data_IF_756523371873
#
_entry.id   IF_756523371873
#
_cell.length_a   1.000
_cell.length_b   1.000
_cell.length_c   1.000
_cell.angle_alpha   90.00
_cell.angle_beta   90.00
_cell.angle_gamma   90.00
#
_symmetry.space_group_name_H-M   'P 1'
#
loop_
_entity.id
_entity.type
_entity.pdbx_description
1 polymer ?
#
# COMPACT_ATOMS: atom_id res chain seq x y z
N UNK A 1 15.43 -33.93 3.89
CA UNK A 1 14.06 -33.89 4.12
C UNK A 1 13.46 -33.42 5.25
N UNK A 2 12.61 -32.11 4.61
CA UNK A 2 11.61 -31.50 6.02
C UNK A 2 10.71 -32.71 6.02
N UNK A 3 9.95 -33.07 7.05
CA UNK A 3 8.44 -33.87 7.23
C UNK A 3 7.99 -32.58 7.43
N UNK A 4 7.31 -32.29 6.03
CA UNK A 4 5.74 -32.25 5.94
C UNK A 4 4.86 -32.68 6.85
N UNK A 5 3.99 -32.07 8.24
CA UNK A 5 3.15 -32.88 8.71
C UNK A 5 2.02 -33.51 7.81
N UNK A 6 1.96 -35.38 7.55
CA UNK A 6 0.87 -35.81 6.88
C UNK A 6 -0.24 -35.85 7.30
N UNK A 7 -0.62 -34.34 7.55
CA UNK A 7 -1.85 -33.78 8.19
C UNK A 7 -2.89 -33.55 6.97
N UNK A 8 -3.64 -34.76 6.91
CA UNK A 8 -4.64 -34.51 5.24
C UNK A 8 -5.61 -33.07 4.66
N UNK A 9 -5.71 -32.29 6.40
CA UNK A 9 -5.76 -30.91 6.57
C UNK A 9 -4.63 -30.06 5.78
N UNK A 10 -3.21 -30.25 5.97
CA UNK A 10 -2.82 -29.02 5.20
C UNK A 10 -2.41 -29.82 3.74
N UNK A 11 -2.78 -31.31 3.46
CA UNK A 11 -2.92 -31.54 1.53
C UNK A 11 -4.37 -30.54 1.04
N UNK A 12 -5.31 -30.30 1.93
CA UNK A 12 -6.54 -29.53 1.64
C UNK A 12 -5.97 -27.83 1.43
N UNK A 13 -5.35 -27.48 2.62
CA UNK A 13 -4.87 -25.82 2.27
C UNK A 13 -3.86 -25.62 1.34
N UNK A 14 -3.13 -27.04 0.53
CA UNK A 14 -2.53 -26.68 -0.60
C UNK A 14 -2.85 -26.46 -2.10
N UNK A 15 -4.32 -26.41 -1.68
CA UNK A 15 -5.04 -26.75 -2.82
C UNK A 15 -5.32 -24.97 -2.99
N UNK A 16 -5.10 -23.88 -2.41
CA UNK A 16 -5.00 -22.65 -2.13
C UNK A 16 -4.26 -22.19 -2.76
N UNK A 17 -3.31 -21.74 -3.59
CA UNK A 17 -2.23 -21.42 -4.18
C UNK A 17 -2.06 -19.94 -3.35
N UNK A 18 -1.00 -20.31 -2.33
CA UNK A 18 -0.74 -18.97 -1.38
C UNK A 18 0.05 -18.26 -2.02
N UNK A 19 0.29 -16.80 -1.56
CA UNK A 19 1.61 -15.90 -1.73
C UNK A 19 2.64 -16.21 -0.82
N UNK A 20 3.74 -16.52 -1.38
CA UNK A 20 5.07 -17.22 -0.63
C UNK A 20 4.44 -18.22 -0.25
N UNK A 21 3.88 -19.24 -0.63
CA UNK A 21 3.98 -20.61 -0.18
C UNK A 21 3.61 -20.61 1.08
N UNK A 22 4.05 -22.26 1.57
CA UNK A 22 4.23 -22.56 2.82
C UNK A 22 5.65 -22.11 3.07
N UNK A 23 5.35 -22.05 4.59
CA UNK A 23 6.80 -21.32 5.46
C UNK A 23 7.91 -22.64 5.55
N UNK A 24 9.10 -22.82 4.87
CA UNK A 24 10.15 -23.46 4.94
C UNK A 24 11.38 -22.97 5.71
N UNK A 25 12.25 -23.86 5.87
CA UNK A 25 13.59 -23.61 6.65
C UNK A 25 14.19 -22.27 6.09
N UNK A 26 14.13 -22.59 4.85
CA UNK A 26 14.77 -21.45 4.21
C UNK A 26 14.73 -19.63 4.05
N UNK A 27 13.11 -19.86 4.51
CA UNK A 27 12.10 -18.46 4.61
C UNK A 27 13.21 -17.63 5.50
N UNK A 28 13.86 -18.34 6.94
CA UNK A 28 14.21 -17.54 7.93
C UNK A 28 15.58 -16.74 7.67
N UNK A 29 16.45 -17.14 6.48
CA UNK A 29 17.17 -15.87 6.65
C UNK A 29 16.64 -14.85 5.68
N UNK A 30 16.01 -14.59 4.84
CA UNK A 30 15.05 -13.50 4.17
C UNK A 30 14.55 -12.70 5.34
N UNK A 31 13.37 -13.67 6.33
CA UNK A 31 12.55 -13.16 6.84
C UNK A 31 13.29 -12.12 8.37
N UNK A 32 14.60 -12.71 8.39
CA UNK A 32 15.22 -11.88 9.83
C UNK A 32 15.53 -10.64 8.93
N UNK A 33 16.52 -10.56 7.47
CA UNK A 33 16.57 -9.27 7.03
C UNK A 33 15.73 -8.59 6.55
N UNK A 34 14.38 -8.20 5.88
CA UNK A 34 13.46 -7.78 6.06
C UNK A 34 13.04 -7.30 7.32
N UNK A 35 12.82 -8.26 7.92
CA UNK A 35 12.41 -7.84 9.35
C UNK A 35 13.43 -6.13 10.04
N UNK A 36 14.61 -6.49 9.90
CA UNK A 36 15.52 -5.60 10.32
C UNK A 36 15.55 -4.06 9.73
N UNK A 37 15.08 -4.58 7.96
CA UNK A 37 14.82 -3.34 6.97
C UNK A 37 13.22 -2.46 7.36
N UNK A 38 12.75 -3.12 8.27
CA UNK A 38 11.03 -2.84 8.24
C UNK A 38 11.26 -2.11 9.98
N UNK A 39 11.73 -2.91 10.51
CA UNK A 39 12.04 -2.27 12.20
C UNK A 39 13.12 -1.01 11.94
N UNK A 40 14.49 -0.80 10.96
CA UNK A 40 15.36 0.26 10.78
C UNK A 40 14.40 1.65 9.92
N UNK A 41 13.08 1.11 9.35
CA UNK A 41 12.33 2.49 8.78
C UNK A 41 11.02 2.00 9.67
N UNK A 42 10.71 2.18 10.59
CA UNK A 42 10.00 2.34 11.67
C UNK A 42 10.22 3.49 12.32
N UNK A 43 11.72 4.47 13.02
CA UNK A 43 11.70 5.36 13.29
C UNK A 43 11.24 7.02 12.44
N UNK A 44 12.00 6.36 11.40
CA UNK A 44 11.37 7.05 10.15
C UNK A 44 9.81 7.37 9.82
N UNK A 45 9.04 6.70 9.53
CA UNK A 45 7.75 6.52 9.75
C UNK A 45 7.50 7.56 11.30
N UNK A 46 7.95 6.70 12.61
CA UNK A 46 7.47 7.56 13.76
C UNK A 46 7.83 9.20 14.25
N UNK A 47 8.96 9.56 13.59
CA UNK A 47 9.21 10.84 13.33
C UNK A 47 8.30 11.81 12.51
N UNK A 48 7.92 11.10 11.04
CA UNK A 48 6.72 11.60 10.31
C UNK A 48 5.84 11.77 11.01
N UNK A 49 5.16 10.90 11.79
CA UNK A 49 3.74 11.09 12.26
C UNK A 49 3.90 12.09 14.00
N UNK A 50 5.39 12.38 14.22
CA UNK A 50 5.53 12.63 15.32
C UNK A 50 5.49 14.67 15.00
N UNK A 51 6.12 14.93 14.17
CA UNK A 51 6.45 15.88 13.55
C UNK A 51 5.08 16.58 12.81
N UNK A 52 5.02 17.86 13.48
CA UNK A 52 3.09 18.34 13.05
C UNK A 52 3.66 19.19 11.75
N UNK A 53 4.59 19.52 10.97
CA UNK A 53 4.83 19.63 9.79
C UNK A 53 4.43 18.56 8.43
N UNK A 54 4.65 17.37 9.00
CA UNK A 54 4.79 15.80 8.21
C UNK A 54 3.67 15.08 8.25
N UNK A 55 2.84 15.75 9.41
CA UNK A 55 1.62 14.64 9.63
C UNK A 55 0.93 15.07 8.88
N UNK A 56 0.31 13.33 8.55
CA UNK A 56 -1.20 13.71 7.31
C UNK A 56 -1.87 12.29 7.68
N UNK A 57 -3.27 11.89 7.34
CA UNK A 57 -3.48 11.06 7.55
C UNK A 57 -3.16 9.96 6.45
N UNK A 58 -2.17 10.24 5.25
CA UNK A 58 -2.68 9.57 4.73
C UNK A 58 -1.25 8.51 4.74
N UNK A 59 -0.59 8.94 6.39
CA UNK A 59 0.46 8.05 6.40
C UNK A 59 -0.22 6.89 7.72
N UNK A 60 -1.09 6.84 7.89
CA UNK A 60 -1.92 6.09 8.72
C UNK A 60 -2.02 4.54 8.40
N UNK A 61 -2.34 4.67 6.82
CA UNK A 61 -2.09 2.94 5.94
C UNK A 61 -0.80 2.56 6.01
N UNK A 62 0.17 3.38 5.74
CA UNK A 62 1.70 2.48 6.19
C UNK A 62 2.22 1.92 7.11
N UNK A 63 1.42 3.11 7.99
CA UNK A 63 1.76 2.43 9.78
C UNK A 63 0.70 1.16 10.19
N UNK A 64 -0.15 0.81 9.42
CA UNK A 64 -0.61 -0.56 9.57
C UNK A 64 0.23 -1.21 8.70
N UNK A 65 0.10 -1.05 7.42
CA UNK A 65 0.96 -2.03 6.60
C UNK A 65 2.48 -1.99 7.11
N UNK A 66 3.14 -1.16 8.22
CA UNK A 66 4.35 -1.27 8.67
C UNK A 66 4.36 -2.32 10.07
N UNK A 67 2.90 -2.47 10.42
CA UNK A 67 2.95 -3.60 11.89
C UNK A 67 2.85 -4.90 11.12
N UNK A 68 1.45 -4.68 10.24
CA UNK A 68 1.23 -6.18 9.63
C UNK A 68 2.86 -6.46 8.67
N UNK A 69 3.51 -5.89 8.17
CA UNK A 69 4.69 -6.71 7.94
C UNK A 69 5.49 -7.06 8.41
N UNK A 70 5.56 -6.87 10.22
CA UNK A 70 7.03 -6.91 11.34
C UNK A 70 5.93 -8.36 11.64
N UNK A 71 5.01 -7.69 11.79
CA UNK A 71 4.04 -9.71 12.14
C UNK A 71 4.19 -10.83 11.48
N UNK A 72 3.96 -10.45 10.30
CA UNK A 72 4.05 -11.23 9.05
C UNK A 72 5.16 -12.07 8.93
N UNK A 73 6.59 -11.18 9.09
CA UNK A 73 7.86 -11.64 8.84
C UNK A 73 8.65 -12.14 10.48
N UNK A 74 7.93 -11.96 11.83
CA UNK A 74 7.99 -12.79 13.25
C UNK A 74 7.28 -13.96 12.89
N UNK A 75 6.48 -13.88 12.74
CA UNK A 75 5.47 -15.44 12.18
C UNK A 75 6.01 -16.03 11.33
N UNK A 76 6.44 -15.85 10.14
CA UNK A 76 7.17 -16.36 9.03
C UNK A 76 8.65 -16.75 9.76
N UNK A 77 9.37 -16.34 10.27
CA UNK A 77 10.43 -16.65 10.97
C UNK A 77 10.30 -17.75 11.95
N UNK A 78 9.20 -17.69 12.76
CA UNK A 78 8.98 -18.62 14.08
C UNK A 78 8.85 -20.12 13.36
N UNK A 79 7.83 -20.30 11.99
CA UNK A 79 7.43 -20.80 11.15
C UNK A 79 8.52 -21.78 10.49
N UNK A 80 9.23 -21.07 10.17
CA UNK A 80 11.15 -21.94 9.55
C UNK A 80 11.28 -22.65 10.45
N UNK A 81 11.07 -23.02 11.89
CA UNK A 81 11.95 -23.59 12.63
C UNK A 81 11.15 -24.20 13.76
N UNK A 82 9.71 -23.89 13.46
CA UNK A 82 8.97 -24.46 14.69
C UNK A 82 8.06 -25.32 13.67
N UNK A 83 7.64 -26.33 14.92
CA UNK A 83 6.30 -26.91 14.13
C UNK A 83 5.24 -25.91 14.57
N UNK A 84 3.80 -25.59 13.77
CA UNK A 84 3.08 -24.50 13.89
C UNK A 84 1.36 -25.07 13.42
N UNK A 85 0.79 -24.69 14.12
CA UNK A 85 -0.87 -24.36 14.38
C UNK A 85 -1.10 -24.39 13.08
N UNK A 86 -2.65 -24.47 12.38
CA UNK A 86 -3.35 -23.98 11.55
C UNK A 86 -3.49 -22.56 11.88
N UNK A 87 -3.98 -21.99 12.56
CA UNK A 87 -4.39 -21.12 12.98
C UNK A 87 -2.97 -19.75 12.91
N UNK A 88 -1.94 -20.12 12.88
CA UNK A 88 -0.49 -19.22 12.83
C UNK A 88 -0.46 -19.22 11.51
N UNK A 89 -0.12 -20.39 10.79
CA UNK A 89 -1.11 -20.42 9.13
C UNK A 89 -1.49 -19.19 8.51
N UNK A 90 -2.80 -19.75 9.07
CA UNK A 90 -4.00 -18.71 8.69
C UNK A 90 -3.75 -16.70 8.86
N UNK A 91 -3.17 -16.63 10.42
CA UNK A 91 -2.56 -15.52 10.97
C UNK A 91 -1.40 -14.93 9.91
N UNK A 92 -0.59 -15.61 9.59
CA UNK A 92 0.45 -15.40 8.35
C UNK A 92 -0.19 -14.94 7.29
N UNK A 93 -0.81 -15.75 6.54
CA UNK A 93 -1.97 -16.07 4.64
C UNK A 93 -2.50 -14.85 4.66
N UNK A 94 -3.08 -13.75 5.71
CA UNK A 94 -4.20 -12.90 6.52
C UNK A 94 -3.23 -12.18 5.74
N UNK A 95 -1.98 -11.73 7.04
CA UNK A 95 -1.20 -10.91 6.95
C UNK A 95 -0.42 -10.15 5.53
N UNK A 96 0.26 -11.01 4.72
CA UNK A 96 0.96 -11.33 3.62
C UNK A 96 -0.19 -10.55 2.45
N UNK A 97 -1.61 -11.63 2.57
CA UNK A 97 -2.49 -10.93 1.37
C UNK A 97 -2.78 -9.78 1.78
N UNK A 98 -2.76 -9.08 2.78
CA UNK A 98 -3.67 -7.87 3.05
C UNK A 98 -2.42 -6.43 3.12
N UNK A 99 -1.04 -6.95 3.38
CA UNK A 99 -0.36 -5.71 3.38
C UNK A 99 0.07 -4.71 2.11
N UNK A 100 -0.01 -4.95 0.90
CA UNK A 100 -0.06 -4.10 -0.47
C UNK A 100 -1.18 -3.02 -0.43
N UNK A 101 -2.30 -4.21 0.05
CA UNK A 101 -3.74 -3.00 -0.32
C UNK A 101 -3.47 -1.47 0.99
N UNK A 102 -2.89 -1.82 2.01
CA UNK A 102 -2.46 -0.73 2.73
C UNK A 102 -1.66 0.61 1.85
N UNK A 103 -1.38 -0.30 1.08
CA UNK A 103 -0.03 1.39 0.62
C UNK A 103 -0.59 1.55 -0.85
N UNK A 104 -1.24 1.15 -1.73
CA UNK A 104 -2.18 1.24 -2.92
C UNK A 104 -3.30 2.71 -2.61
N UNK A 105 -4.05 2.79 -1.42
CA UNK A 105 -4.84 3.69 -0.85
C UNK A 105 -3.81 5.29 -1.03
N UNK A 106 -2.11 5.27 0.22
CA UNK A 106 -2.33 6.53 0.22
C UNK A 106 -1.58 6.54 -1.39
N UNK A 107 -0.92 5.94 -2.22
CA UNK A 107 -1.03 6.35 -3.51
C UNK A 107 -1.86 7.19 -4.35
N UNK A 108 -3.13 6.14 -4.15
CA UNK A 108 -3.71 7.30 -4.92
C UNK A 108 -4.76 8.44 -4.14
N UNK A 109 -4.49 8.56 -2.75
CA UNK A 109 -4.64 9.93 -1.89
C UNK A 109 -3.43 11.15 -2.94
N UNK A 110 -1.97 10.39 -2.98
CA UNK A 110 -0.90 11.19 -3.40
C UNK A 110 -1.28 12.10 -4.76
N UNK A 111 -1.66 10.81 -5.42
CA UNK A 111 -2.31 11.23 -6.63
C UNK A 111 -3.42 12.20 -6.81
N UNK A 112 -4.32 12.19 -6.05
CA UNK A 112 -5.17 13.38 -5.43
C UNK A 112 -4.49 14.55 -5.10
N UNK A 113 -3.78 14.46 -4.31
CA UNK A 113 -3.37 15.67 -3.33
C UNK A 113 -2.36 16.13 -4.56
N UNK A 114 -1.76 15.58 -5.54
CA UNK A 114 -0.93 16.72 -6.30
C UNK A 114 -1.87 17.39 -7.21
N UNK A 115 -3.11 17.11 -8.17
CA UNK A 115 -3.99 17.88 -8.55
C UNK A 115 -4.22 19.23 -8.15
N UNK A 116 -4.54 18.60 -6.82
CA UNK A 116 -5.35 19.73 -5.49
C UNK A 116 -3.99 20.71 -4.99
N UNK A 117 -2.44 20.08 -5.51
CA UNK A 117 -2.04 21.07 -5.00
C UNK A 117 -1.31 22.51 -6.38
N UNK A 118 -1.21 21.65 -7.59
CA UNK A 118 -1.42 22.26 -8.85
C UNK A 118 -2.19 23.05 -9.02
N UNK A 119 -3.52 22.83 -9.02
CA UNK A 119 -4.55 23.30 -9.42
C UNK A 119 -5.52 24.53 -9.03
N UNK A 120 -6.06 25.40 -9.05
CA UNK A 120 -6.60 26.70 -8.18
C UNK A 120 -7.82 25.48 -8.01
N UNK A 121 -8.91 25.51 -7.20
CA UNK A 121 -9.94 25.63 -6.90
C UNK A 121 -11.14 24.81 -8.32
N UNK A 122 -11.41 26.06 -8.84
CA UNK A 122 -12.01 26.53 -9.48
C UNK A 122 -11.84 25.80 -11.15
N UNK A 123 -10.99 25.18 -11.17
CA UNK A 123 -10.32 24.92 -12.63
C UNK A 123 -10.14 23.00 -12.36
N UNK A 124 -10.44 22.50 -11.21
CA UNK A 124 -10.69 20.93 -10.37
C UNK A 124 -11.28 20.31 -11.16
N UNK A 125 -10.94 19.36 -12.07
CA UNK A 125 -12.15 18.32 -12.87
C UNK A 125 -12.75 17.41 -11.64
N UNK A 126 -13.95 17.69 -11.67
CA UNK A 126 -14.85 16.71 -10.68
C UNK A 126 -14.63 15.04 -10.88
N UNK A 127 -13.94 14.77 -12.24
CA UNK A 127 -14.03 13.47 -12.49
C UNK A 127 -12.99 13.20 -11.55
N UNK A 128 -11.69 13.75 -11.26
CA UNK A 128 -11.01 12.88 -10.00
C UNK A 128 -10.92 12.79 -8.91
N UNK A 129 -11.77 13.92 -8.14
CA UNK A 129 -12.37 13.46 -6.74
C UNK A 129 -13.27 12.44 -7.07
N UNK A 130 -14.14 12.16 -8.20
CA UNK A 130 -14.84 11.20 -7.80
C UNK A 130 -14.25 10.04 -8.13
N UNK A 131 -13.05 9.49 -9.56
CA UNK A 131 -12.45 8.64 -9.27
C UNK A 131 -11.70 8.10 -8.25
N UNK A 132 -10.84 9.00 -7.61
CA UNK A 132 -10.41 9.22 -6.56
C UNK A 132 -10.92 8.12 -4.84
N UNK A 133 -12.53 8.86 -5.00
CA UNK A 133 -13.10 7.72 -4.00
C UNK A 133 -13.60 6.77 -4.57
N UNK A 134 -13.83 6.54 -5.44
CA UNK A 134 -14.17 5.08 -6.46
C UNK A 134 -12.95 4.26 -6.50
N UNK A 135 -11.82 4.60 -6.25
CA UNK A 135 -10.79 3.62 -6.58
C UNK A 135 -10.56 3.04 -4.77
N UNK A 136 -10.84 4.35 -3.58
CA UNK A 136 -10.43 4.06 -2.45
C UNK A 136 -11.27 3.50 -2.60
N UNK A 137 -12.68 3.13 -2.61
CA UNK A 137 -13.92 2.63 -2.05
C UNK A 137 -13.63 0.42 -2.35
N UNK A 138 -12.83 0.67 -3.81
CA UNK A 138 -12.57 -0.64 -4.70
C UNK A 138 -11.40 -1.00 -4.08
N UNK A 139 -10.57 -0.64 -3.38
CA UNK A 139 -9.76 -1.26 -2.59
C UNK A 139 -10.07 -1.45 -1.38
N UNK A 140 -10.90 -0.67 -0.35
CA UNK A 140 -11.75 -1.21 0.95
C UNK A 140 -12.22 -2.39 0.45
N UNK A 141 -13.29 -2.45 -0.49
CA UNK A 141 -13.63 -4.04 -0.90
C UNK A 141 -13.13 -4.97 -1.60
N UNK A 142 -11.80 -4.78 -2.43
CA UNK A 142 -10.95 -5.47 -2.20
C UNK A 142 -10.29 -5.91 -0.53
N UNK A 143 -9.99 -4.98 0.35
CA UNK A 143 -9.36 -5.48 1.29
C UNK A 143 -10.57 -6.50 2.20
N UNK A 144 -11.78 -6.67 2.43
CA UNK A 144 -12.81 -6.82 2.91
C UNK A 144 -13.00 -8.62 2.12
N UNK A 145 -13.27 -8.28 0.99
CA UNK A 145 -13.24 -10.03 0.54
C UNK A 145 -11.95 -10.68 0.56
N UNK A 146 -10.65 -9.99 0.79
CA UNK A 146 -9.52 -10.64 0.86
C UNK A 146 -9.40 -11.57 2.46
N UNK A 147 -10.02 -10.81 3.65
CA UNK A 147 -10.65 -10.89 5.00
C UNK A 147 -11.32 -11.75 5.34
N UNK A 148 -12.44 -11.60 4.28
CA UNK A 148 -13.72 -12.86 4.77
C UNK A 148 -13.29 -14.13 3.88
N UNK A 149 -12.71 -13.88 2.79
CA UNK A 149 -11.96 -15.20 2.33
C UNK A 149 -10.82 -15.95 3.40
N UNK A 150 -10.38 -15.09 4.25
CA UNK A 150 -9.43 -15.77 4.99
C UNK A 150 -9.59 -16.09 6.49
N UNK A 151 -10.75 -15.58 6.65
CA UNK A 151 -11.69 -16.01 7.98
C UNK A 151 -12.21 -16.85 7.21
N UNK A 152 -12.56 -17.59 6.60
CA UNK A 152 -13.65 -19.06 6.22
C UNK A 152 -12.68 -19.84 5.74
N UNK A 153 -11.12 -19.94 5.76
CA UNK A 153 -10.11 -21.13 5.50
C UNK A 153 -10.75 -22.09 6.34
N UNK A 154 -10.74 -22.00 7.79
CA UNK A 154 -10.90 -23.09 8.66
C UNK A 154 -12.33 -24.21 8.55
N UNK A 155 -13.02 -23.20 7.77
CA UNK A 155 -14.52 -23.99 7.42
C UNK A 155 -14.35 -24.63 5.93
N UNK A 156 -13.59 -23.77 5.33
CA UNK A 156 -13.56 -24.56 4.03
C UNK A 156 -12.57 -25.39 3.61
N UNK A 157 -11.34 -25.52 5.01
CA UNK A 157 -10.91 -27.16 4.92
C UNK A 157 -12.15 -28.50 5.30
N UNK A 158 -13.06 -27.74 5.65
CA UNK A 158 -14.18 -29.38 5.90
C UNK A 158 -15.22 -29.49 5.02
N UNK A 159 -15.68 -28.42 4.05
CA UNK A 159 -16.61 -28.24 2.94
C UNK A 159 -16.09 -27.53 1.69
N UNK A 160 -15.77 -28.59 0.50
CA UNK A 160 -15.68 -28.02 -1.12
C UNK A 160 -16.72 -26.69 -1.34
N UNK A 161 -17.60 -26.54 -0.93
CA UNK A 161 -18.08 -25.12 -1.43
C UNK A 161 -17.65 -24.10 -0.64
N UNK A 162 -17.24 -24.07 0.43
CA UNK A 162 -16.75 -23.07 1.19
C UNK A 162 -15.41 -22.67 0.19
N UNK A 163 -14.52 -24.18 0.21
CA UNK A 163 -13.32 -23.70 -0.64
C UNK A 163 -13.14 -23.32 -1.97
N UNK A 164 -14.45 -23.52 -2.81
CA UNK A 164 -14.43 -22.62 -3.67
C UNK A 164 -14.95 -20.60 -3.44
N UNK A 165 -15.60 -20.72 -2.40
CA UNK A 165 -15.93 -19.70 -2.41
C UNK A 165 -14.64 -18.87 -1.59
N UNK A 166 -13.74 -19.37 -0.74
CA UNK A 166 -12.51 -18.63 -0.50
C UNK A 166 -11.13 -18.59 -1.81
N UNK A 167 -11.43 -19.60 -2.36
CA UNK A 167 -11.07 -19.29 -3.72
C UNK A 167 -11.39 -17.77 -4.51
N UNK A 168 -12.81 -17.96 -4.64
CA UNK A 168 -13.23 -16.76 -5.94
C UNK A 168 -13.18 -15.48 -4.65
N UNK A 169 -13.46 -15.38 -3.88
CA UNK A 169 -12.99 -13.95 -3.25
C UNK A 169 -11.89 -13.84 -3.30
N UNK A 170 -10.40 -14.63 -3.04
CA UNK A 170 -9.57 -14.31 -2.75
C UNK A 170 -9.09 -13.73 -4.10
N UNK A 171 -9.33 -14.23 -5.29
CA UNK A 171 -9.27 -13.82 -6.47
C UNK A 171 -9.86 -12.87 -7.29
N UNK A 172 -10.67 -12.77 -6.98
CA UNK A 172 -11.27 -11.26 -7.05
C UNK A 172 -10.54 -9.71 -6.21
N UNK A 173 -10.61 -10.71 -4.92
CA UNK A 173 -9.43 -9.13 -3.94
C UNK A 173 -8.07 -8.78 -5.47
N UNK A 174 -7.59 -9.73 -5.81
CA UNK A 174 -6.42 -9.51 -6.22
C UNK A 174 -6.86 -9.02 -7.82
N UNK A 175 -7.72 -9.06 -8.60
CA UNK A 175 -8.36 -8.34 -9.79
C UNK A 175 -8.55 -7.17 -9.54
N UNK A 176 -9.27 -7.05 -8.70
CA UNK A 176 -9.78 -5.54 -8.12
C UNK A 176 -8.17 -4.94 -7.92
N UNK A 177 -7.66 -5.16 -7.20
CA UNK A 177 -6.51 -4.46 -6.53
C UNK A 177 -5.62 -4.48 -7.86
N UNK A 178 -5.39 -4.86 -8.66
CA UNK A 178 -4.61 -4.77 -9.48
C UNK A 178 -5.35 -3.95 -10.82
N UNK A 179 -6.34 -3.81 -10.71
CA UNK A 179 -7.44 -2.89 -11.58
C UNK A 179 -7.28 -1.54 -11.03
N UNK A 180 -7.10 -0.80 -9.78
CA UNK A 180 -7.03 0.18 -9.19
C UNK A 180 -5.73 0.69 -9.29
N UNK A 181 -4.56 -0.47 -9.51
CA UNK A 181 -3.34 0.43 -9.14
C UNK A 181 -3.10 0.65 -11.18
N UNK A 182 -3.47 -0.33 -11.82
CA UNK A 182 -3.44 0.26 -13.54
C UNK A 182 -4.24 1.45 -13.92
N UNK A 183 -5.52 1.46 -13.06
CA UNK A 183 -6.12 2.88 -13.30
C UNK A 183 -5.24 3.92 -12.42
N UNK A 184 -5.12 3.91 -11.42
CA UNK A 184 -3.92 5.32 -11.18
C UNK A 184 -2.80 5.19 -12.10
N UNK A 185 -2.27 4.38 -12.40
CA UNK A 185 -1.03 4.73 -13.35
C UNK A 185 -2.06 5.32 -14.76
N UNK A 186 -2.85 5.40 -15.11
CA UNK A 186 -3.36 5.54 -16.31
C UNK A 186 -3.79 7.14 -15.66
N UNK A 187 -4.66 7.34 -14.61
CA UNK A 187 -4.75 8.82 -14.30
C UNK A 187 -4.06 9.52 -14.41
N UNK A 188 -2.65 9.07 -13.18
CA UNK A 188 -1.50 9.45 -13.41
C UNK A 188 -0.91 10.48 -14.68
N UNK A 189 -0.93 9.37 -15.70
CA UNK A 189 -0.26 9.99 -16.83
C UNK A 189 -1.34 10.87 -17.73
N UNK A 190 -2.74 10.31 -17.45
CA UNK A 190 -3.94 11.37 -18.64
C UNK A 190 -3.79 12.64 -17.35
N UNK A 191 -3.66 12.68 -16.13
CA UNK A 191 -3.77 14.26 -15.24
C UNK A 191 -2.32 14.96 -15.41
N UNK A 192 -1.40 14.46 -15.67
CA UNK A 192 -0.15 15.35 -15.95
C UNK A 192 0.02 15.56 -17.63
N UNK A 193 -0.65 14.87 -18.50
CA UNK A 193 -0.66 15.35 -19.80
C UNK A 193 -1.36 16.05 -20.34
N UNK A 194 -2.94 16.49 -19.38
CA UNK A 194 -3.95 16.96 -20.17
C UNK A 194 -4.13 18.73 -19.23
N UNK A 195 -3.28 18.73 -17.98
CA UNK A 195 -3.06 19.77 -17.35
C UNK A 195 -1.69 20.35 -16.88
N UNK A 196 -0.40 19.40 -17.49
CA UNK A 196 0.52 19.67 -17.27
C UNK A 196 0.66 20.38 -15.81
N UNK A 197 0.59 19.10 -14.90
CA UNK A 197 1.03 19.13 -13.60
C UNK A 197 2.17 18.84 -13.11
N UNK A 198 3.28 19.03 -12.21
CA UNK A 198 4.24 19.08 -11.51
C UNK A 198 5.16 17.84 -12.13
N UNK A 199 5.93 17.75 -13.20
CA UNK A 199 6.81 16.78 -13.32
C UNK A 199 7.21 16.03 -12.20
N UNK A 200 8.02 16.59 -11.04
CA UNK A 200 8.81 15.92 -10.20
C UNK A 200 7.76 15.15 -8.94
N UNK A 201 6.42 15.40 -9.28
CA UNK A 201 5.50 14.42 -8.23
C UNK A 201 4.88 13.67 -8.64
N UNK A 202 4.77 13.80 -10.64
CA UNK A 202 3.77 12.92 -10.86
C UNK A 202 5.11 11.45 -11.60
N UNK A 203 6.51 11.57 -11.51
CA UNK A 203 7.42 10.81 -11.70
C UNK A 203 7.31 10.01 -10.26
N UNK A 204 7.42 10.76 -9.19
CA UNK A 204 7.24 10.10 -7.77
C UNK A 204 6.15 9.14 -7.83
N UNK A 205 5.19 9.68 -7.56
CA UNK A 205 3.35 8.80 -7.63
C UNK A 205 4.02 7.39 -8.95
N UNK A 206 3.84 7.50 -10.06
CA UNK A 206 4.62 6.62 -11.08
C UNK A 206 5.61 5.87 -10.31
N UNK A 207 6.09 6.30 -9.60
CA UNK A 207 7.62 5.22 -9.13
C UNK A 207 6.75 4.42 -8.21
N UNK A 208 6.01 5.29 -7.23
CA UNK A 208 5.62 4.39 -6.15
C UNK A 208 4.51 3.45 -6.84
N UNK A 209 3.73 3.76 -8.03
CA UNK A 209 2.60 3.32 -8.48
C UNK A 209 3.24 2.34 -9.48
N UNK A 210 4.17 2.04 -9.93
CA UNK A 210 5.21 1.08 -10.94
C UNK A 210 5.47 -0.10 -9.49
N UNK A 211 6.12 0.30 -8.66
CA UNK A 211 6.28 -0.68 -7.37
C UNK A 211 5.32 -1.36 -7.10
N UNK A 212 4.08 -0.83 -7.18
CA UNK A 212 2.39 -1.51 -6.29
C UNK A 212 2.25 -2.13 -7.64
N UNK A 213 2.42 -2.31 -9.14
CA UNK A 213 1.88 -2.79 -9.83
C UNK A 213 2.72 -3.98 -10.40
N UNK A 214 3.81 -3.93 -10.29
CA UNK A 214 5.15 -5.05 -10.22
C UNK A 214 4.17 -6.22 -9.08
N UNK A 215 4.13 -5.77 -7.87
CA UNK A 215 3.75 -6.74 -6.99
C UNK A 215 2.31 -7.16 -7.36
N UNK A 216 1.15 -6.46 -7.82
CA UNK A 216 -0.40 -6.34 -7.69
C UNK A 216 0.02 -7.40 -8.84
N UNK A 217 0.75 -7.20 -10.24
CA UNK A 217 0.79 -8.44 -11.25
C UNK A 217 1.58 -9.63 -10.73
N UNK A 218 2.30 -9.48 -9.94
CA UNK A 218 2.39 -11.04 -9.44
C UNK A 218 1.55 -11.52 -8.48
N UNK A 219 1.02 -11.37 -8.29
CA UNK A 219 -0.34 -11.80 -6.75
C UNK A 219 -1.62 -12.11 -7.71
N UNK A 220 -1.23 -11.64 -8.96
CA UNK A 220 -2.44 -12.13 -9.85
C UNK A 220 -2.07 -13.60 -10.99
N UNK A 221 -0.92 -13.61 -11.10
CA UNK A 221 0.03 -14.52 -11.85
C UNK A 221 -0.08 -15.32 -10.80
N UNK A 222 -0.11 -15.24 -9.77
CA UNK A 222 0.71 -16.71 -8.39
C UNK A 222 -0.84 -16.64 -8.23
N UNK A 223 -1.62 -16.14 -8.14
CA UNK A 223 -3.12 -16.63 -7.81
C UNK A 223 -3.50 -17.55 -8.66
N UNK A 224 -3.54 -17.51 -10.11
CA UNK A 224 -4.00 -18.12 -11.17
C UNK A 224 -2.90 -19.12 -11.65
N UNK A 225 -1.62 -19.47 -11.30
CA UNK A 225 -0.63 -20.17 -11.87
C UNK A 225 -1.20 -21.69 -11.07
N UNK A 226 -1.32 -22.11 -11.93
CA UNK A 226 -1.88 -23.57 -11.82
C UNK A 226 -0.61 -25.05 -11.70
N UNK A 227 0.36 -24.48 -12.08
CA UNK A 227 1.47 -25.56 -12.04
C UNK A 227 2.28 -25.24 -11.05
N UNK A 228 2.30 -26.65 -10.01
CA UNK A 228 3.18 -26.42 -9.06
C UNK A 228 4.46 -26.55 -9.10
N UNK A 229 5.50 -26.37 -10.79
CA UNK A 229 6.96 -25.54 -10.77
C UNK A 229 6.82 -24.17 -11.69
N UNK A 230 5.96 -23.59 -11.60
CA UNK A 230 5.87 -22.29 -12.40
C UNK A 230 6.63 -20.81 -11.16
N UNK A 231 7.93 -20.24 -12.04
CA UNK A 231 8.50 -19.49 -11.46
C UNK A 231 7.99 -18.54 -10.62
N UNK A 232 6.57 -18.53 -10.70
CA UNK A 232 6.19 -17.51 -9.86
C UNK A 232 5.06 -17.92 -8.54
N UNK A 233 5.56 -19.37 -8.61
CA UNK A 233 5.54 -19.99 -6.87
C UNK A 233 6.58 -20.30 -5.94
N UNK A 234 7.47 -19.81 -6.94
CA UNK A 234 9.19 -20.14 -6.32
C UNK A 234 9.45 -19.07 -4.99
N UNK A 235 10.24 -19.40 -4.08
CA UNK A 235 10.59 -18.56 -2.68
C UNK A 235 11.14 -17.28 -3.38
N UNK A 236 11.65 -17.74 -3.89
CA UNK A 236 12.31 -16.29 -4.30
C UNK A 236 11.40 -15.12 -5.15
N UNK A 237 11.05 -15.41 -6.29
CA UNK A 237 9.63 -14.91 -6.79
C UNK A 237 8.73 -14.00 -5.66
N UNK A 238 8.50 -14.63 -4.82
CA UNK A 238 7.83 -13.47 -3.49
C UNK A 238 8.82 -13.16 -2.94
N UNK A 239 9.74 -13.08 -2.18
CA UNK A 239 10.92 -12.24 -1.55
C UNK A 239 11.60 -11.05 -2.95
N UNK A 240 11.44 -11.27 -3.62
CA UNK A 240 11.88 -10.32 -4.66
C UNK A 240 10.61 -9.54 -5.63
N UNK A 241 9.39 -10.20 -6.18
CA UNK A 241 8.53 -9.47 -6.70
C UNK A 241 7.83 -9.08 -5.76
N UNK A 242 7.21 -9.82 -4.57
CA UNK A 242 6.20 -9.05 -3.38
C UNK A 242 7.38 -8.36 -2.85
N UNK A 243 8.60 -8.66 -1.98
CA UNK A 243 8.68 -8.23 -0.90
C UNK A 243 9.56 -7.03 -0.79
N UNK A 244 10.43 -7.07 -1.68
CA UNK A 244 11.27 -5.43 -2.40
C UNK A 244 10.71 -4.62 -2.54
N UNK A 245 9.82 -4.96 -3.80
CA UNK A 245 8.86 -3.79 -4.77
C UNK A 245 7.99 -3.12 -3.86
N UNK A 246 7.61 -4.17 -2.75
CA UNK A 246 6.52 -3.39 -1.83
C UNK A 246 6.94 -2.46 -0.47
N UNK A 247 8.53 -3.04 -0.25
CA UNK A 247 9.29 -2.49 0.70
C UNK A 247 9.78 -1.12 0.14
N UNK A 248 10.05 -0.93 -1.55
CA UNK A 248 10.56 0.21 -1.73
C UNK A 248 9.07 1.21 -1.97
N UNK A 249 8.04 0.59 -2.24
CA UNK A 249 6.81 1.09 -2.54
C UNK A 249 6.81 2.15 -1.15
N UNK A 250 6.93 1.40 -0.09
CA UNK A 250 6.62 1.92 1.65
C UNK A 250 7.70 2.74 1.64
N UNK A 251 9.05 2.91 1.76
CA UNK A 251 10.31 3.47 1.96
C UNK A 251 9.79 4.88 0.78
N UNK A 252 9.48 5.07 -0.58
CA UNK A 252 9.10 6.12 -0.80
C UNK A 252 8.22 6.86 -0.28
N UNK A 253 6.98 6.45 0.38
CA UNK A 253 5.87 6.97 0.81
C UNK A 253 6.42 7.65 1.98
N UNK A 254 7.29 7.17 3.26
CA UNK A 254 8.02 7.36 4.16
C UNK A 254 8.99 8.50 3.99
N UNK A 255 9.62 8.18 2.72
CA UNK A 255 10.96 9.45 2.39
C UNK A 255 11.03 10.59 2.43
N UNK A 256 9.47 11.27 1.59
CA UNK A 256 9.11 12.27 1.80
C UNK A 256 8.07 13.39 2.43
N UNK A 257 8.07 14.47 3.25
CA UNK A 257 7.31 14.98 4.09
C UNK A 257 6.22 15.50 3.01
N UNK A 258 5.19 14.43 3.11
CA UNK A 258 3.53 14.65 2.22
C UNK A 258 2.89 15.99 1.68
N UNK A 259 2.67 16.43 2.97
CA UNK A 259 2.23 18.34 2.92
C UNK A 259 3.14 19.58 2.29
N UNK A 260 4.72 19.08 2.63
CA UNK A 260 5.41 20.05 1.95
C UNK A 260 5.83 20.01 0.19
N UNK A 261 5.50 18.49 0.04
CA UNK A 261 5.31 18.25 -1.42
C UNK A 261 4.27 18.01 -2.35
N UNK A 262 3.34 17.87 -1.68
CA UNK A 262 2.06 18.00 -1.70
C UNK A 262 1.09 18.89 -0.75
N UNK A 263 1.43 20.14 -0.74
CA UNK A 263 0.58 21.17 0.09
C UNK A 263 -0.92 21.06 -0.07
N UNK A 264 -1.46 20.61 -1.16
CA UNK A 264 -2.94 21.13 -1.50
C UNK A 264 -3.33 21.91 -0.83
N UNK A 265 -4.79 21.94 -0.96
CA UNK A 265 -5.67 23.53 -0.31
C UNK A 265 -5.46 24.50 0.46
N UNK A 266 -4.91 23.48 1.64
CA UNK A 266 -5.28 24.33 3.39
C UNK A 266 -4.07 24.97 3.50
N UNK A 267 -2.54 24.34 2.81
CA UNK A 267 -1.48 24.88 3.12
C UNK A 267 -1.26 26.29 2.32
N UNK A 268 -1.48 25.88 0.80
CA UNK A 268 -2.08 27.50 0.13
C UNK A 268 -2.59 28.30 0.43
N UNK A 269 -4.11 28.05 0.49
CA UNK A 269 -4.72 29.59 1.48
C UNK A 269 -4.24 29.72 2.85
N UNK A 270 -3.57 28.98 3.57
CA UNK A 270 -3.49 29.44 4.75
C UNK A 270 -1.67 30.48 4.43
N UNK A 271 -0.87 30.18 3.39
CA UNK A 271 0.30 31.02 2.57
C UNK A 271 -0.20 31.98 2.29
N UNK A 272 -1.44 31.85 1.09
CA UNK A 272 -1.95 33.29 0.50
C UNK A 272 -2.48 34.19 1.25
N UNK A 273 -3.08 33.55 2.47
CA UNK A 273 -3.57 34.78 3.47
C UNK A 273 -2.32 35.22 4.34
N UNK A 274 -1.76 34.70 4.60
CA UNK A 274 0.00 35.24 5.64
C UNK A 274 0.61 36.07 4.80
N UNK A 275 0.78 36.04 3.29
CA UNK A 275 0.97 36.92 2.12
C UNK A 275 0.02 38.74 1.85
N UNK A 276 -1.43 37.94 2.10
CA UNK A 276 -1.98 39.13 1.93
C UNK A 276 -2.04 40.17 3.41
N UNK A 277 -2.03 39.37 4.44
CA UNK A 277 -1.89 39.89 5.87
C UNK A 277 -0.55 41.17 5.62
N UNK A 278 0.41 40.54 5.16
CA UNK A 278 1.80 41.03 5.52
C UNK A 278 1.47 42.17 4.40
N UNK A 279 1.21 42.29 3.24
CA UNK A 279 0.63 43.66 2.23
C UNK A 279 -0.01 44.44 3.03
N UNK A 280 -1.23 44.33 3.84
CA UNK A 280 -1.90 45.08 4.49
C UNK A 280 -1.24 46.01 5.36
N UNK A 281 -0.48 45.03 6.02
CA UNK A 281 0.63 45.58 7.24
C UNK A 281 1.72 46.73 6.78
N UNK A 282 2.16 46.12 5.27
CA UNK A 282 3.26 46.93 4.86
C UNK A 282 2.78 48.50 4.13
N UNK A 283 1.20 48.23 3.61
CA UNK A 283 0.19 49.27 3.50
C UNK A 283 0.33 50.13 4.09
N UNK A 284 -0.64 50.00 5.90
CA UNK A 284 -0.71 50.54 6.77
C UNK A 284 0.80 51.29 7.22
N UNK A 285 1.79 50.57 7.51
CA UNK A 285 2.54 51.89 7.77
C UNK A 285 3.41 52.97 6.81
N UNK A 286 3.24 52.32 4.96
CA UNK A 286 3.72 53.41 4.27
C UNK A 286 2.63 54.62 4.54
N UNK A 287 1.18 54.52 4.66
CA UNK A 287 0.52 55.86 5.26
C UNK A 287 1.08 56.41 6.29
N UNK A 288 0.77 55.86 7.42
CA UNK A 288 1.87 56.38 8.77
C UNK A 288 2.55 57.01 8.73
N UNK A 289 3.71 56.91 7.73
CA UNK A 289 5.05 57.47 7.08
C UNK A 289 4.52 58.80 6.50
N UNK A 290 3.57 58.79 5.19
CA UNK A 290 3.18 60.07 4.96
C UNK A 290 2.51 61.07 5.69
N UNK A 291 1.77 60.48 7.19
CA UNK A 291 1.03 61.75 7.69
C UNK A 291 1.80 62.30 8.20
N UNK A 292 3.07 61.66 8.78
CA UNK A 292 4.39 62.57 9.46
C UNK A 292 5.27 63.55 9.05
N UNK A 293 5.11 63.86 7.49
CA UNK A 293 5.66 64.70 6.93
C UNK A 293 4.97 66.22 6.31
#
# INVERSE_FOLDING_TARGET
MSSTPSNPQFSAISNINFTGGFPTSKDLAPSIIFLILYVLAAPVLVYRLIKKESRTLLLFRPSIFLVSRIGMLVIRAYMSKNKYSQGLLIAELVLVSVGFMFLIEPAVGLWKLQVDSDMAKEDRPIWVRRLAMILKLAILAALCTALAGSGMISDALKNTDKLNTVKTLREASNVLSVAVVVVLVISTVLTHTRFHLDTRGTIFILGISANLLIVAVYRVVQTFATDPSAAARSLAAFWILQMVFEFFAFVMLIAIAIPVWFPGQTHREKRLASLNNNDIEIGQTRDMSNIRK
#
